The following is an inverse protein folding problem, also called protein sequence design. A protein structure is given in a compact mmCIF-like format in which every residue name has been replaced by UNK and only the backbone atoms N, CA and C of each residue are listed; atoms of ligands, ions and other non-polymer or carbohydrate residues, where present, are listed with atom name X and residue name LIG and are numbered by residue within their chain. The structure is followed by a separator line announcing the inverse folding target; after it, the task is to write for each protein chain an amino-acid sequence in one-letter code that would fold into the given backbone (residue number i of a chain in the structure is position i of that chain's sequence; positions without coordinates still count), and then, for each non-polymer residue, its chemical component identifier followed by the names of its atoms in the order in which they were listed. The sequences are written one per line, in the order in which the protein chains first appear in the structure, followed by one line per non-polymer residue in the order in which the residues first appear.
data_IF_269207991201
#
_entry.id   IF_269207991201
#
_cell.length_a   1.000
_cell.length_b   1.000
_cell.length_c   1.000
_cell.angle_alpha   90.00
_cell.angle_beta   90.00
_cell.angle_gamma   90.00
#
_symmetry.space_group_name_H-M   'P 1'
#
loop_
_entity.id
_entity.type
_entity.pdbx_description
1 polymer ?
#
# COMPACT_ATOMS: atom_id res chain seq x y z
N UNK A 1 13.41 51.94 -12.69
CA UNK A 1 13.07 51.28 -13.69
C UNK A 1 12.82 50.47 -13.00
N UNK A 2 11.47 49.00 -13.00
CA UNK A 2 11.34 47.99 -12.88
C UNK A 2 12.26 47.08 -13.39
N UNK A 3 12.89 46.30 -13.36
CA UNK A 3 13.70 45.33 -14.06
C UNK A 3 12.93 44.28 -14.89
N UNK A 4 12.68 44.19 -16.30
CA UNK A 4 12.10 43.07 -17.05
C UNK A 4 12.72 42.05 -16.95
N UNK A 5 11.92 41.41 -16.29
CA UNK A 5 12.16 39.92 -15.88
C UNK A 5 12.07 38.79 -17.16
N UNK A 6 13.44 37.86 -16.95
CA UNK A 6 13.83 37.42 -18.22
C UNK A 6 12.68 36.53 -19.20
N UNK A 7 12.62 36.13 -20.21
CA UNK A 7 11.40 35.25 -21.00
C UNK A 7 11.09 34.19 -20.20
N UNK A 8 12.57 33.77 -19.66
CA UNK A 8 12.24 32.45 -18.69
C UNK A 8 11.82 32.54 -17.34
N UNK A 9 11.90 33.66 -17.08
CA UNK A 9 11.10 34.14 -15.49
C UNK A 9 9.63 34.37 -16.02
N UNK A 10 9.46 35.25 -16.82
CA UNK A 10 8.05 35.25 -17.42
C UNK A 10 7.36 33.97 -17.52
N UNK A 11 8.25 33.03 -18.07
CA UNK A 11 7.21 31.52 -18.32
C UNK A 11 7.30 30.54 -17.15
N UNK A 12 7.79 30.64 -16.14
CA UNK A 12 8.22 30.12 -14.82
C UNK A 12 6.84 30.72 -14.24
N UNK A 13 6.65 32.52 -13.94
CA UNK A 13 5.92 32.57 -13.27
C UNK A 13 4.31 32.28 -13.51
N UNK A 14 4.15 32.54 -15.12
CA UNK A 14 2.73 31.84 -16.01
C UNK A 14 2.54 30.59 -15.11
N UNK A 15 3.12 29.72 -15.14
CA UNK A 15 3.19 27.98 -14.90
C UNK A 15 2.92 28.31 -13.50
N UNK A 16 3.22 28.58 -12.48
CA UNK A 16 3.25 28.69 -11.37
C UNK A 16 1.86 29.36 -11.14
N UNK A 17 1.26 29.74 -11.80
CA UNK A 17 -0.36 30.78 -11.55
C UNK A 17 -1.19 29.68 -12.09
N UNK A 18 -0.47 28.97 -13.09
CA UNK A 18 -1.81 27.66 -13.67
C UNK A 18 -1.59 27.06 -13.12
N UNK A 19 -0.58 26.60 -12.68
CA UNK A 19 -0.76 25.35 -11.44
C UNK A 19 -1.37 25.91 -10.16
N UNK A 20 -1.19 26.94 -9.62
CA UNK A 20 -2.17 27.20 -8.22
C UNK A 20 -3.80 27.52 -8.78
N UNK A 21 -4.14 27.77 -9.90
CA UNK A 21 -5.06 28.20 -10.23
C UNK A 21 -5.93 26.26 -10.31
N UNK A 22 -5.36 25.05 -11.05
CA UNK A 22 -5.67 24.03 -11.63
C UNK A 22 -5.19 23.24 -10.42
N UNK A 23 -4.88 23.24 -9.48
CA UNK A 23 -4.92 23.13 -7.69
C UNK A 23 -5.98 23.54 -6.82
N UNK A 24 -6.98 24.25 -7.20
CA UNK A 24 -7.89 25.01 -6.76
C UNK A 24 -8.07 25.34 -5.11
N UNK A 25 -9.01 25.50 -4.59
CA UNK A 25 -8.62 26.01 -3.52
C UNK A 25 -8.79 24.67 -2.79
N UNK A 26 -9.76 23.53 -2.43
CA UNK A 26 -9.24 22.63 -1.61
C UNK A 26 -8.01 22.06 -1.79
N UNK A 27 -6.87 21.92 -2.46
CA UNK A 27 -6.09 21.60 -2.53
C UNK A 27 -4.53 22.34 -1.67
N UNK A 28 -5.28 23.89 -2.62
CA UNK A 28 -4.19 24.99 -1.92
C UNK A 28 -4.45 24.65 -0.28
N UNK A 29 -5.83 25.16 -0.11
CA UNK A 29 -6.30 25.25 1.74
C UNK A 29 -5.54 23.74 2.85
N UNK A 30 -5.52 22.71 1.61
CA UNK A 30 -5.06 21.72 2.49
C UNK A 30 -3.48 21.57 2.54
N UNK A 31 -2.52 21.91 1.23
CA UNK A 31 -1.45 22.66 1.35
C UNK A 31 -1.09 23.72 2.00
N UNK A 32 -1.80 24.26 2.96
CA UNK A 32 -1.50 25.83 3.37
C UNK A 32 -1.65 25.06 4.92
N UNK A 33 -2.80 24.42 5.18
CA UNK A 33 -2.43 23.68 6.49
C UNK A 33 -1.43 23.32 6.69
N UNK A 34 -0.85 23.26 8.56
CA UNK A 34 0.05 22.87 8.97
C UNK A 34 0.20 21.66 9.55
N UNK A 35 -0.93 20.99 9.48
CA UNK A 35 -1.62 19.59 10.10
C UNK A 35 -1.60 18.69 9.52
N UNK A 36 -2.16 19.33 8.02
CA UNK A 36 -2.21 18.40 6.62
C UNK A 36 -0.58 17.68 6.45
N UNK A 37 -0.93 16.27 6.50
CA UNK A 37 0.62 15.56 5.95
C UNK A 37 0.78 15.47 4.12
N UNK A 38 -0.41 14.87 4.31
CA UNK A 38 -0.42 14.29 2.95
C UNK A 38 -1.71 14.63 2.40
N UNK A 39 -2.12 14.92 0.43
CA UNK A 39 -2.93 15.37 -0.24
C UNK A 39 -3.38 14.51 -1.30
N UNK A 40 -4.45 13.62 -1.04
CA UNK A 40 -4.49 12.36 -1.98
C UNK A 40 -6.02 12.55 -2.78
N UNK A 41 -5.56 12.49 -3.90
CA UNK A 41 -6.83 12.11 -5.06
C UNK A 41 -6.86 10.90 -5.26
N UNK A 42 -8.54 10.09 -5.19
CA UNK A 42 -8.55 8.65 -5.52
C UNK A 42 -9.09 8.74 -6.93
N UNK A 43 -9.25 8.00 -8.12
CA UNK A 43 -9.95 7.13 -9.00
C UNK A 43 -11.45 8.04 -9.20
N UNK A 44 -12.11 7.88 -8.02
CA UNK A 44 -13.14 8.22 -7.96
C UNK A 44 -14.19 9.94 -8.12
N UNK A 45 -12.54 10.52 -7.36
CA UNK A 45 -12.50 11.75 -7.98
C UNK A 45 -12.68 12.08 -6.15
N UNK A 46 -12.50 11.79 -5.17
CA UNK A 46 -12.84 11.81 -3.57
C UNK A 46 -11.03 12.45 -3.17
N UNK A 47 -11.25 13.74 -3.00
CA UNK A 47 -10.05 14.43 -2.18
C UNK A 47 -10.16 14.14 -0.53
N UNK A 48 -9.07 13.10 -0.60
CA UNK A 48 -8.50 12.78 0.97
C UNK A 48 -7.33 13.25 1.10
N UNK A 49 -7.43 13.78 2.69
CA UNK A 49 -5.99 14.12 3.98
C UNK A 49 -5.58 13.14 4.85
N UNK A 50 -4.75 13.02 4.73
CA UNK A 50 -3.68 12.45 5.78
C UNK A 50 -3.28 13.83 6.76
N UNK A 51 -4.09 14.20 7.99
CA UNK A 51 -3.79 15.24 9.08
C UNK A 51 -3.10 14.26 10.32
N UNK A 52 -2.17 15.24 10.79
CA UNK A 52 -1.75 14.94 12.19
C UNK A 52 -2.40 14.87 13.27
N UNK A 53 -2.41 13.44 13.89
CA UNK A 53 -3.30 13.21 14.93
C UNK A 53 -4.25 12.85 14.87
N UNK A 54 -5.05 13.11 13.72
CA UNK A 54 -6.14 12.41 13.15
C UNK A 54 -6.79 11.51 12.22
N UNK A 55 -5.21 11.34 10.87
CA UNK A 55 -5.37 10.37 10.58
C UNK A 55 -6.14 10.97 9.06
N UNK A 56 -6.19 9.53 8.22
CA UNK A 56 -7.18 10.33 6.99
C UNK A 56 -8.51 10.14 7.01
N UNK A 57 -8.55 11.27 6.13
CA UNK A 57 -10.03 11.45 6.21
C UNK A 57 -10.85 12.11 4.67
N UNK A 58 -11.92 12.08 4.18
CA UNK A 58 -12.44 12.06 3.47
C UNK A 58 -12.49 14.01 3.16
N UNK A 59 -12.04 14.52 2.41
CA UNK A 59 -12.76 16.20 2.92
C UNK A 59 -14.14 17.11 2.70
N UNK A 60 -14.53 15.61 1.71
CA UNK A 60 -15.89 16.13 0.52
C UNK A 60 -15.52 16.55 -0.62
N UNK A 61 -14.63 17.09 -0.75
CA UNK A 61 -14.25 17.62 -1.54
C UNK A 61 -14.10 16.79 -2.88
N UNK A 62 -14.30 17.34 -4.59
CA UNK A 62 -14.17 16.34 -5.57
C UNK A 62 -13.71 17.30 -6.56
N UNK A 63 -12.70 16.46 -7.44
CA UNK A 63 -12.48 16.53 -8.37
C UNK A 63 -12.40 16.09 -9.49
N UNK A 64 -13.01 16.68 -10.77
CA UNK A 64 -13.40 15.85 -12.03
C UNK A 64 -11.46 15.23 -12.21
N UNK A 65 -12.33 14.09 -13.35
CA UNK A 65 -11.02 13.61 -14.29
C UNK A 65 -9.94 14.27 -14.64
N UNK A 66 -10.96 14.91 -15.91
CA UNK A 66 -10.32 16.70 -16.37
C UNK A 66 -9.73 17.29 -15.88
N UNK A 67 -10.25 17.38 -14.23
CA UNK A 67 -9.21 18.48 -14.09
C UNK A 67 -8.29 17.98 -13.27
N UNK A 68 -8.32 16.64 -12.83
CA UNK A 68 -6.98 15.66 -12.45
C UNK A 68 -6.08 15.86 -13.62
N UNK A 69 -6.41 15.84 -14.86
CA UNK A 69 -5.74 14.86 -15.93
C UNK A 69 -4.86 16.48 -16.24
N UNK A 70 -5.33 17.76 -16.46
CA UNK A 70 -4.88 19.11 -16.47
C UNK A 70 -4.15 19.26 -15.46
N UNK A 71 -3.99 19.11 -14.47
CA UNK A 71 -3.20 19.36 -13.25
C UNK A 71 -2.05 18.50 -13.28
N UNK A 72 -2.51 17.71 -13.66
CA UNK A 72 -0.80 16.22 -13.48
C UNK A 72 -0.27 16.95 -14.84
N UNK A 73 -0.80 17.35 -16.10
CA UNK A 73 -0.28 17.79 -17.27
C UNK A 73 0.52 19.10 -16.90
N UNK A 74 -0.14 19.92 -16.41
CA UNK A 74 1.11 21.05 -15.93
C UNK A 74 1.64 21.04 -14.88
N UNK A 75 1.86 20.15 -13.98
CA UNK A 75 3.01 19.66 -12.99
C UNK A 75 4.09 18.96 -14.09
N UNK A 76 3.73 18.02 -14.53
CA UNK A 76 4.63 17.62 -15.45
C UNK A 76 5.41 18.22 -16.49
N UNK A 77 4.68 19.43 -16.84
CA UNK A 77 5.36 20.38 -17.55
C UNK A 77 5.87 21.46 -16.72
N UNK A 78 5.94 21.45 -15.50
CA UNK A 78 6.73 22.53 -14.70
C UNK A 78 7.66 22.13 -13.81
N UNK A 79 8.05 20.01 -14.68
CA UNK A 79 8.57 19.08 -14.27
C UNK A 79 9.88 19.16 -15.73
N UNK A 80 9.12 19.96 -16.74
CA UNK A 80 9.81 19.28 -17.89
C UNK A 80 9.55 18.02 -18.51
N UNK A 81 8.75 17.24 -18.03
CA UNK A 81 8.23 16.41 -18.49
C UNK A 81 6.71 15.97 -19.59
N UNK A 82 6.34 14.94 -19.82
CA UNK A 82 4.92 14.74 -20.24
C UNK A 82 4.35 13.77 -19.79
N UNK A 83 2.90 13.68 -19.20
CA UNK A 83 2.69 12.73 -18.59
C UNK A 83 1.63 12.63 -19.76
N UNK A 84 1.50 11.03 -20.34
CA UNK A 84 0.38 10.51 -21.37
C UNK A 84 0.21 9.17 -21.07
N UNK A 85 -0.70 8.53 -21.47
CA UNK A 85 -1.32 6.83 -21.56
C UNK A 85 -0.35 6.16 -21.62
N UNK A 86 0.99 6.45 -22.21
CA UNK A 86 2.50 5.53 -22.04
C UNK A 86 3.10 5.88 -21.53
N UNK A 87 2.98 6.91 -21.00
CA UNK A 87 3.68 7.25 -19.84
C UNK A 87 2.78 7.67 -18.40
N UNK A 88 1.96 7.02 -17.90
CA UNK A 88 0.92 7.11 -17.21
C UNK A 88 1.79 7.23 -15.79
N UNK A 89 2.81 7.49 -15.54
CA UNK A 89 3.47 7.75 -13.95
C UNK A 89 3.86 9.23 -14.32
N UNK A 90 3.76 9.89 -13.14
CA UNK A 90 4.60 10.91 -12.71
C UNK A 90 5.13 10.99 -11.47
N UNK A 91 5.92 11.34 -11.41
CA UNK A 91 7.13 11.27 -10.06
C UNK A 91 7.94 12.62 -10.04
N UNK A 92 7.98 13.52 -9.11
CA UNK A 92 8.27 14.51 -8.73
C UNK A 92 8.19 15.85 -7.69
N UNK A 93 8.37 16.74 -7.37
CA UNK A 93 8.63 17.67 -6.69
C UNK A 93 7.75 18.76 -7.41
N UNK A 94 6.60 19.28 -6.33
CA UNK A 94 5.68 20.54 -6.76
C UNK A 94 6.30 22.06 -6.52
N UNK A 95 6.76 22.85 -7.83
CA UNK A 95 7.47 23.82 -8.16
C UNK A 95 6.74 25.26 -7.10
N UNK A 96 6.08 25.18 -5.82
CA UNK A 96 4.85 25.77 -5.22
C UNK A 96 6.01 25.79 -3.58
N UNK A 97 6.23 24.27 -3.47
CA UNK A 97 6.99 24.36 -2.41
C UNK A 97 7.64 22.92 -2.02
N UNK A 98 7.76 22.24 -2.79
CA UNK A 98 8.85 21.54 -2.78
C UNK A 98 8.36 19.94 -2.38
N UNK A 99 6.82 20.06 -2.06
CA UNK A 99 6.51 19.05 -2.00
C UNK A 99 6.55 17.71 -2.71
N UNK A 100 6.73 16.93 -2.69
CA UNK A 100 6.98 15.39 -3.85
C UNK A 100 5.17 15.50 -4.16
N UNK A 101 5.35 14.82 -5.79
CA UNK A 101 3.79 14.46 -5.90
C UNK A 101 4.13 13.31 -7.09
N UNK A 102 3.39 12.38 -6.93
CA UNK A 102 3.20 11.07 -7.78
C UNK A 102 1.84 10.96 -7.78
N UNK A 103 2.03 11.20 -9.08
CA UNK A 103 0.59 11.50 -9.98
C UNK A 103 0.26 10.11 -11.03
N UNK A 104 -0.80 9.83 -11.56
CA UNK A 104 -1.31 8.31 -12.37
C UNK A 104 -2.37 8.77 -13.71
N UNK A 105 -1.90 8.48 -14.41
CA UNK A 105 -3.06 8.80 -15.93
C UNK A 105 -3.85 6.85 -16.30
N UNK A 106 -4.63 6.70 -16.60
CA UNK A 106 -5.15 5.81 -17.30
C UNK A 106 -3.76 5.47 -18.34
N UNK A 107 -3.83 4.21 -18.65
CA UNK A 107 -4.77 3.08 -18.37
C UNK A 107 -4.60 2.41 -16.40
N UNK A 108 -3.15 2.81 -16.36
CA UNK A 108 -2.57 2.10 -15.07
C UNK A 108 -3.71 2.22 -13.55
N UNK A 109 -4.33 3.13 -13.92
CA UNK A 109 -5.59 3.76 -12.92
C UNK A 109 -7.21 3.77 -13.77
N UNK A 110 -8.39 4.05 -13.13
CA UNK A 110 -9.25 3.81 -14.01
C UNK A 110 -9.82 5.52 -14.35
N UNK A 111 -9.36 6.38 -13.19
CA UNK A 111 -9.09 7.80 -13.82
C UNK A 111 -8.01 8.36 -13.11
N UNK A 112 -7.71 9.57 -13.22
CA UNK A 112 -6.38 10.20 -12.92
C UNK A 112 -6.12 10.33 -11.84
N UNK A 113 -5.23 9.99 -10.68
CA UNK A 113 -4.69 10.04 -9.28
C UNK A 113 -3.75 10.69 -9.02
N UNK A 114 -3.74 11.33 -8.00
CA UNK A 114 -2.33 11.65 -6.88
C UNK A 114 -2.28 11.69 -5.56
N UNK A 115 -1.22 11.77 -5.71
CA UNK A 115 -1.10 11.80 -3.57
C UNK A 115 -0.19 13.04 -3.96
N UNK A 116 0.04 14.19 -3.11
CA UNK A 116 1.26 15.19 -2.80
C UNK A 116 1.42 15.04 -1.32
N UNK A 117 2.77 14.39 -0.57
CA UNK A 117 3.33 14.90 0.07
C UNK A 117 4.28 15.87 0.49
N UNK A 118 3.47 16.73 1.91
CA UNK A 118 4.42 17.94 1.76
C UNK A 118 5.24 17.90 2.68
N UNK A 119 6.38 18.73 1.74
CA UNK A 119 7.91 18.73 2.69
C UNK A 119 7.48 19.67 4.00
N UNK A 120 8.18 18.73 4.46
CA UNK A 120 8.49 18.71 5.95
C UNK A 120 8.51 20.61 6.45
N UNK A 121 7.68 21.21 6.74
CA UNK A 121 7.97 22.52 7.03
C UNK A 121 8.36 22.93 8.53
N UNK A 122 8.48 22.00 9.26
CA UNK A 122 9.05 22.10 10.78
C UNK A 122 9.72 20.96 11.35
N UNK A 123 11.39 21.73 11.44
CA UNK A 123 12.60 20.68 11.65
C UNK A 123 12.36 20.86 13.74
N UNK A 124 11.78 19.65 14.19
CA UNK A 124 11.91 19.15 15.71
C UNK A 124 12.90 19.04 16.21
N UNK A 125 13.08 20.09 17.31
CA UNK A 125 14.34 19.54 18.14
C UNK A 125 14.35 18.28 19.01
N UNK A 126 15.22 18.26 19.69
CA UNK A 126 14.42 16.94 20.46
C UNK A 126 13.90 16.94 21.66
N UNK A 127 13.63 18.50 21.88
CA UNK A 127 12.89 18.94 23.18
C UNK A 127 11.75 18.92 22.65
N UNK A 128 10.84 19.06 21.46
CA UNK A 128 9.82 18.41 20.73
C UNK A 128 9.29 17.68 21.32
N UNK A 129 10.25 16.42 20.77
CA UNK A 129 9.86 15.26 20.49
C UNK A 129 9.36 15.13 22.19
N UNK A 130 10.39 15.02 23.19
CA UNK A 130 10.10 15.06 24.32
C UNK A 130 8.43 15.66 24.85
N UNK A 131 8.36 17.05 24.84
CA UNK A 131 7.14 17.70 25.14
C UNK A 131 6.04 16.97 24.26
N UNK A 132 6.59 16.27 23.00
CA UNK A 132 4.78 15.34 22.29
C UNK A 132 4.70 14.11 22.66
N UNK A 133 5.85 13.61 23.73
CA UNK A 133 5.48 12.46 24.27
C UNK A 133 6.08 11.22 23.13
N UNK A 134 7.13 11.90 22.31
CA UNK A 134 8.12 10.54 21.29
C UNK A 134 9.31 10.59 21.88
N UNK A 135 10.17 11.28 22.53
CA UNK A 135 10.90 10.46 23.43
C UNK A 135 10.61 10.45 25.13
N UNK A 136 10.97 9.73 25.54
CA UNK A 136 11.12 9.20 26.96
C UNK A 136 9.80 8.82 27.69
N UNK A 137 9.47 7.70 28.12
CA UNK A 137 8.39 7.35 29.23
C UNK A 137 6.93 7.07 28.30
N UNK A 138 6.98 7.22 26.85
CA UNK A 138 5.95 6.78 26.18
C UNK A 138 5.59 5.05 26.28
N UNK A 139 5.15 4.40 27.36
CA UNK A 139 4.88 3.08 27.61
C UNK A 139 3.65 3.07 26.27
N UNK A 140 4.38 2.46 25.13
CA UNK A 140 3.36 2.33 24.44
C UNK A 140 2.25 1.53 24.89
N UNK A 141 0.65 1.85 24.30
CA UNK A 141 -0.38 1.26 24.83
C UNK A 141 0.02 -0.18 24.55
N UNK A 142 0.30 -0.85 25.84
CA UNK A 142 0.43 -2.26 25.35
C UNK A 142 -0.81 -2.58 24.64
N UNK A 143 -0.51 -3.60 23.89
CA UNK A 143 -1.42 -4.03 22.75
C UNK A 143 -2.48 -5.05 23.21
N UNK A 144 -2.56 -4.68 24.37
CA UNK A 144 -3.68 -5.32 25.44
C UNK A 144 -4.90 -5.43 24.77
N UNK A 145 -4.96 -4.56 24.29
CA UNK A 145 -6.47 -4.21 23.24
C UNK A 145 -6.54 -4.80 22.26
N UNK A 146 -5.84 -5.91 21.94
CA UNK A 146 -5.62 -6.85 20.79
C UNK A 146 -7.20 -7.48 20.90
N UNK A 147 -7.92 -7.91 20.45
CA UNK A 147 -9.13 -8.81 20.63
C UNK A 147 -8.14 -10.15 21.10
N UNK A 148 -8.65 -11.17 22.52
CA UNK A 148 -7.91 -12.53 22.09
C UNK A 148 -7.86 -13.21 21.18
N UNK A 149 -6.85 -14.13 20.86
CA UNK A 149 -6.78 -14.61 19.89
C UNK A 149 -7.88 -15.45 19.67
N UNK A 150 -8.71 -15.66 18.10
CA UNK A 150 -9.97 -16.18 18.21
C UNK A 150 -9.68 -17.74 18.83
N UNK A 151 -11.19 -18.09 19.28
CA UNK A 151 -11.09 -19.65 19.69
C UNK A 151 -11.37 -20.60 18.89
N UNK A 152 -11.83 -20.29 17.77
CA UNK A 152 -11.60 -21.33 16.77
C UNK A 152 -11.81 -21.55 15.66
N UNK A 153 -11.86 -22.08 14.60
CA UNK A 153 -12.47 -22.49 13.34
C UNK A 153 -11.63 -20.95 12.02
N UNK A 154 -10.85 -21.47 11.08
CA UNK A 154 -10.31 -20.79 9.75
C UNK A 154 -10.91 -19.23 9.99
N UNK A 155 -12.55 -19.23 9.87
CA UNK A 155 -12.91 -17.75 9.49
C UNK A 155 -12.08 -16.78 10.65
N UNK A 156 -12.42 -16.99 12.03
CA UNK A 156 -11.82 -16.38 12.99
C UNK A 156 -10.45 -15.94 13.17
N UNK A 157 -9.11 -16.89 12.65
CA UNK A 157 -7.79 -16.76 12.45
C UNK A 157 -7.94 -15.91 11.38
N UNK A 158 -8.56 -15.96 10.28
CA UNK A 158 -8.63 -14.97 9.36
C UNK A 158 -8.82 -13.90 9.66
N UNK A 159 -10.11 -13.45 10.14
CA UNK A 159 -10.37 -12.16 10.37
C UNK A 159 -8.68 -11.53 11.85
N UNK A 160 -8.74 -12.71 12.53
CA UNK A 160 -7.59 -12.21 13.44
C UNK A 160 -6.36 -11.30 12.70
N UNK A 161 -6.25 -12.29 11.61
CA UNK A 161 -4.96 -12.13 10.33
C UNK A 161 -4.70 -10.31 10.14
N UNK A 162 -6.21 -9.99 9.38
CA UNK A 162 -6.78 -8.92 8.99
C UNK A 162 -6.43 -7.81 10.38
N UNK A 163 -7.20 -8.06 11.15
CA UNK A 163 -7.68 -7.00 12.20
C UNK A 163 -6.09 -6.60 12.34
N UNK A 164 -5.17 -7.36 13.07
CA UNK A 164 -3.92 -7.48 13.63
C UNK A 164 -2.61 -6.99 12.11
N UNK A 165 -3.63 -6.91 11.32
CA UNK A 165 -2.39 -6.41 10.17
C UNK A 165 -1.33 -7.60 9.74
N UNK A 166 -1.37 -9.01 10.12
CA UNK A 166 -0.68 -10.12 9.77
C UNK A 166 -0.60 -10.12 7.57
N UNK A 167 0.62 -10.34 7.31
CA UNK A 167 0.73 -10.54 5.89
C UNK A 167 0.13 -11.91 5.41
N UNK A 168 -0.73 -12.22 4.29
CA UNK A 168 -1.75 -13.43 4.17
C UNK A 168 -1.06 -13.74 2.76
N UNK A 169 -0.44 -14.87 2.67
CA UNK A 169 0.43 -15.30 1.36
C UNK A 169 -0.96 -16.85 0.82
N UNK A 170 -1.84 -16.58 0.23
CA UNK A 170 -3.02 -17.23 0.11
C UNK A 170 -2.57 -18.25 -1.54
N UNK A 171 -2.38 -19.83 -0.91
CA UNK A 171 -1.11 -20.77 -2.12
C UNK A 171 -2.76 -21.66 -2.57
N UNK A 172 -2.69 -22.10 -3.77
CA UNK A 172 -3.43 -23.02 -4.43
C UNK A 172 -2.79 -22.97 -6.13
N UNK A 173 -3.42 -24.33 -6.71
CA UNK A 173 -3.28 -24.34 -8.01
C UNK A 173 -4.35 -23.36 -8.49
N UNK A 174 -3.95 -23.95 -10.24
CA UNK A 174 -5.18 -23.42 -11.21
C UNK A 174 -6.41 -23.45 -10.76
N UNK A 175 -7.02 -22.39 -10.74
CA UNK A 175 -8.90 -22.54 -10.16
C UNK A 175 -9.02 -23.07 -8.80
N UNK A 176 -8.33 -22.85 -8.40
CA UNK A 176 -8.39 -23.57 -6.77
C UNK A 176 -9.12 -22.13 -5.89
N UNK A 177 -9.57 -21.25 -6.20
CA UNK A 177 -10.22 -20.49 -5.93
C UNK A 177 -9.43 -19.13 -4.78
N UNK A 178 -8.40 -19.01 -4.99
CA UNK A 178 -7.16 -17.87 -4.32
C UNK A 178 -7.83 -16.90 -4.58
N UNK A 179 -8.22 -16.04 -5.70
CA UNK A 179 -8.65 -14.78 -5.81
C UNK A 179 -9.83 -14.85 -5.48
N UNK A 180 -10.81 -15.77 -5.49
CA UNK A 180 -12.22 -15.75 -4.67
C UNK A 180 -12.04 -15.05 -3.61
N UNK A 181 -10.65 -15.90 -2.38
CA UNK A 181 -10.46 -16.19 -0.92
C UNK A 181 -9.80 -14.24 -0.73
N UNK A 182 -8.73 -14.15 -1.75
CA UNK A 182 -8.54 -13.15 -1.37
C UNK A 182 -9.34 -11.96 -1.98
N UNK A 183 -10.52 -11.77 -2.04
CA UNK A 183 -12.04 -11.15 -2.26
C UNK A 183 -12.91 -11.36 -1.12
N UNK A 184 -12.72 -12.38 -0.34
CA UNK A 184 -13.50 -12.29 0.90
C UNK A 184 -12.51 -11.98 1.62
N UNK A 185 -11.45 -12.13 1.89
CA UNK A 185 -10.39 -11.49 2.81
C UNK A 185 -10.49 -9.63 2.35
N UNK A 186 -10.41 -9.14 1.47
CA UNK A 186 -10.56 -7.90 1.32
C UNK A 186 -11.79 -7.30 1.90
N UNK A 187 -13.14 -7.90 1.80
CA UNK A 187 -14.37 -8.20 2.36
C UNK A 187 -14.41 -7.77 3.78
N UNK A 188 -13.75 -8.61 4.21
CA UNK A 188 -13.47 -8.47 5.92
C UNK A 188 -13.03 -7.39 6.18
N UNK A 189 -11.52 -7.00 5.59
CA UNK A 189 -10.97 -6.18 5.50
C UNK A 189 -11.56 -4.43 5.61
N UNK A 190 -12.72 -4.84 4.49
CA UNK A 190 -13.69 -3.51 4.66
C UNK A 190 -14.50 -3.52 5.83
N UNK A 191 -14.59 -4.24 6.27
CA UNK A 191 -15.76 -4.24 7.71
C UNK A 191 -15.28 -3.85 8.80
N UNK A 192 -13.74 -4.67 8.65
CA UNK A 192 -12.84 -4.31 9.86
C UNK A 192 -12.32 -2.82 9.87
N UNK A 193 -11.66 -2.15 9.09
CA UNK A 193 -11.02 -0.85 9.09
C UNK A 193 -11.56 0.60 8.14
N UNK A 194 -12.84 0.03 7.79
CA UNK A 194 -13.57 1.16 7.38
C UNK A 194 -12.66 2.46 6.45
N UNK A 195 -12.86 3.52 6.76
CA UNK A 195 -12.04 4.80 5.91
C UNK A 195 -10.84 4.70 6.67
N UNK A 196 -10.27 3.94 7.77
CA UNK A 196 -9.26 4.61 8.37
C UNK A 196 -7.98 4.31 7.96
N UNK A 197 -7.71 3.27 6.96
CA UNK A 197 -6.55 2.78 5.92
C UNK A 197 -7.02 3.34 4.80
N UNK A 198 -5.97 3.41 4.16
CA UNK A 198 -5.89 3.79 2.30
C UNK A 198 -5.38 2.37 2.12
N UNK A 199 -5.89 1.37 1.02
CA UNK A 199 -5.60 0.06 0.44
C UNK A 199 -5.60 0.47 -0.84
N UNK A 200 -3.98 0.17 -1.22
CA UNK A 200 -3.71 0.11 -3.08
C UNK A 200 -3.72 -1.71 -3.45
N UNK A 201 -4.40 -1.79 -3.86
CA UNK A 201 -4.69 -2.92 -5.07
C UNK A 201 -4.28 -3.06 -6.62
N UNK A 202 -2.94 -4.08 -6.88
CA UNK A 202 -1.75 -4.37 -7.81
C UNK A 202 -2.67 -5.89 -8.47
N UNK A 203 -2.30 -4.98 -9.80
CA UNK A 203 -3.11 -6.32 -11.10
C UNK A 203 -2.74 -6.53 -12.05
N UNK A 204 -2.58 -7.72 -12.90
CA UNK A 204 -2.36 -7.55 -14.77
C UNK A 204 -3.96 -7.51 -14.65
N UNK A 205 -4.77 -7.97 -14.30
CA UNK A 205 -6.28 -8.08 -14.90
C UNK A 205 -6.83 -7.99 -13.39
N UNK A 206 -8.26 -6.90 -13.75
CA UNK A 206 -9.08 -6.70 -12.62
C UNK A 206 -9.94 -8.08 -12.01
N UNK A 207 -9.45 -8.31 -11.30
CA UNK A 207 -10.32 -9.38 -10.30
C UNK A 207 -10.68 -9.45 -9.18
N UNK A 208 -9.56 -8.61 -8.30
CA UNK A 208 -9.72 -8.21 -7.28
C UNK A 208 -11.12 -6.84 -6.66
N UNK A 209 -12.01 -7.19 -6.02
CA UNK A 209 -13.04 -6.28 -5.60
C UNK A 209 -12.74 -5.48 -4.22
N UNK A 210 -11.94 -4.69 -4.01
CA UNK A 210 -11.60 -4.02 -2.92
C UNK A 210 -12.61 -2.94 -2.64
N UNK A 211 -13.50 -2.69 -1.62
CA UNK A 211 -14.41 -1.67 -1.36
C UNK A 211 -14.49 -0.58 -0.07
N UNK A 212 -13.07 -1.04 0.21
CA UNK A 212 -12.66 0.38 1.24
C UNK A 212 -12.50 1.71 0.75
N UNK A 213 -13.40 2.79 1.57
CA UNK A 213 -13.83 3.94 0.98
C UNK A 213 -12.26 4.76 0.11
N UNK A 214 -11.33 4.61 0.88
CA UNK A 214 -9.77 5.12 0.61
C UNK A 214 -9.10 3.58 -0.45
N UNK A 215 -9.49 3.64 -1.66
CA UNK A 215 -9.35 2.76 -2.20
C UNK A 215 -8.18 3.23 -3.56
N UNK A 216 -7.22 2.35 -4.16
CA UNK A 216 -6.58 2.96 -5.80
C UNK A 216 -5.88 1.70 -6.31
N UNK A 217 -7.02 0.85 -7.24
CA UNK A 217 -6.70 0.19 -7.81
C UNK A 217 -5.66 0.38 -9.48
N UNK A 218 -4.42 -0.42 -8.96
CA UNK A 218 -3.31 -0.62 -10.03
C UNK A 218 -3.30 -1.30 -10.89
N UNK A 219 -3.06 -1.41 -12.63
CA UNK A 219 -3.06 -1.99 -12.98
C UNK A 219 -2.08 -2.36 -13.82
N UNK A 220 -1.36 -3.35 -14.60
CA UNK A 220 0.10 -3.50 -15.32
C UNK A 220 -0.65 -2.65 -16.91
N UNK A 221 0.25 -2.38 -17.31
CA UNK A 221 0.28 -1.81 -19.23
C UNK A 221 1.22 -2.52 -19.78
N UNK A 222 1.23 -1.99 -21.38
CA UNK A 222 2.33 -2.39 -21.79
C UNK A 222 4.08 -1.72 -21.72
N UNK A 223 4.02 -0.56 -20.82
CA UNK A 223 4.93 0.02 -20.57
C UNK A 223 5.11 0.22 -19.14
N UNK A 224 4.34 -0.54 -17.99
CA UNK A 224 4.00 -0.07 -16.56
C UNK A 224 4.32 -1.58 -16.54
N UNK A 225 5.08 -2.20 -15.82
CA UNK A 225 4.76 -3.95 -14.99
C UNK A 225 4.58 -3.78 -13.81
N UNK A 226 4.71 -4.63 -13.16
CA UNK A 226 3.97 -5.39 -11.85
C UNK A 226 5.08 -4.80 -11.19
N UNK A 227 6.74 -5.06 -11.18
CA UNK A 227 7.42 -3.99 -10.13
C UNK A 227 7.30 -2.98 -10.19
N UNK A 228 7.10 -2.48 -11.15
CA UNK A 228 7.06 -0.46 -11.44
C UNK A 228 6.14 -0.46 -10.77
N UNK A 229 4.84 -0.90 -10.86
CA UNK A 229 3.45 -0.26 -9.95
C UNK A 229 3.85 -0.83 -8.47
N UNK A 230 4.21 -1.74 -7.87
CA UNK A 230 4.72 -1.83 -6.54
C UNK A 230 5.37 -0.81 -6.09
N UNK A 231 6.17 -0.53 -6.75
CA UNK A 231 7.60 0.43 -6.61
C UNK A 231 6.65 1.73 -6.25
N UNK A 232 6.17 2.20 -7.13
CA UNK A 232 5.28 3.55 -7.41
C UNK A 232 3.70 3.88 -6.40
N UNK A 233 3.64 2.47 -5.89
CA UNK A 233 2.48 2.33 -4.96
C UNK A 233 3.02 2.91 -3.25
N UNK A 234 4.54 2.83 -2.88
CA UNK A 234 4.61 3.26 -1.62
C UNK A 234 4.66 4.82 -2.24
N UNK A 235 4.98 5.06 -3.08
CA UNK A 235 4.84 6.75 -3.26
C UNK A 235 2.83 7.51 -2.97
N UNK A 236 1.80 6.48 -3.13
CA UNK A 236 0.55 7.05 -2.86
C UNK A 236 -0.08 6.59 -1.79
N UNK A 237 0.75 6.50 -0.44
CA UNK A 237 0.95 6.65 0.98
C UNK A 237 -0.06 5.17 1.34
N UNK A 238 0.15 4.20 0.48
CA UNK A 238 -0.58 2.96 1.25
C UNK A 238 -0.11 2.86 2.93
N UNK A 239 -1.51 2.38 3.41
CA UNK A 239 -1.52 1.63 4.38
C UNK A 239 -1.37 -0.12 4.33
N UNK A 240 -2.03 -0.43 3.13
CA UNK A 240 -1.80 -1.83 2.54
C UNK A 240 -1.83 -1.62 1.51
N UNK A 241 -1.09 -2.95 1.25
CA UNK A 241 -0.53 -3.50 -0.51
C UNK A 241 -0.94 -4.70 -0.79
N UNK A 242 -1.82 -4.68 -1.39
CA UNK A 242 -2.01 -5.72 -1.75
C UNK A 242 -2.09 -6.54 -3.48
N UNK A 243 -1.59 -7.43 -3.96
CA UNK A 243 -0.99 -7.56 -5.20
C UNK A 243 -2.05 -9.31 -5.54
N UNK A 244 -2.66 -8.79 -6.53
CA UNK A 244 -3.45 -9.90 -7.06
C UNK A 244 -2.66 -11.14 -7.18
N UNK A 245 -2.22 -11.51 -7.82
CA UNK A 245 -0.95 -12.65 -7.98
C UNK A 245 0.74 -12.50 -8.61
N UNK A 246 1.02 -12.90 -7.69
CA UNK A 246 2.39 -12.96 -7.57
C UNK A 246 3.34 -14.08 -8.91
N UNK A 247 3.90 -13.27 -9.75
CA UNK A 247 4.31 -14.27 -10.87
C UNK A 247 5.96 -13.97 -11.50
N UNK A 248 5.86 -13.05 -11.17
CA UNK A 248 7.57 -12.97 -11.56
C UNK A 248 8.67 -11.81 -10.20
N UNK A 249 9.33 -10.98 -10.57
CA UNK A 249 10.34 -9.93 -10.02
C UNK A 249 9.95 -9.25 -9.33
N UNK A 250 8.24 -9.02 -9.07
CA UNK A 250 7.62 -7.96 -8.57
C UNK A 250 7.96 -8.27 -6.72
N UNK A 251 8.14 -9.83 -6.49
CA UNK A 251 8.04 -10.22 -5.18
C UNK A 251 8.89 -9.72 -4.75
N UNK A 252 9.92 -9.23 -4.78
CA UNK A 252 10.68 -8.90 -4.12
C UNK A 252 10.75 -7.57 -3.55
N UNK A 253 10.13 -6.58 -4.73
CA UNK A 253 9.62 -4.99 -4.07
C UNK A 253 8.10 -5.57 -2.91
N UNK A 254 7.72 -6.62 -3.54
CA UNK A 254 6.11 -6.71 -2.49
C UNK A 254 6.44 -7.04 -1.53
N UNK A 255 7.62 -7.84 -1.19
CA UNK A 255 8.06 -8.56 0.57
C UNK A 255 8.83 -7.47 0.94
N UNK A 256 9.49 -6.48 0.44
CA UNK A 256 10.15 -5.14 1.29
C UNK A 256 9.22 -4.46 1.49
N UNK A 257 8.21 -3.92 0.41
CA UNK A 257 7.28 -3.17 1.00
C UNK A 257 6.34 -3.42 2.06
N UNK A 258 6.25 -4.93 2.54
CA UNK A 258 5.50 -5.86 3.31
C UNK A 258 6.24 -5.49 4.63
N UNK A 259 7.92 -6.06 4.43
CA UNK A 259 8.87 -5.63 5.86
C UNK A 259 9.02 -4.49 6.46
N UNK A 260 8.69 -2.99 5.62
CA UNK A 260 9.22 -1.99 5.80
C UNK A 260 7.80 -0.69 5.90
N UNK A 261 7.23 -1.13 6.92
CA UNK A 261 6.18 0.00 7.05
C UNK A 261 4.47 -0.01 6.57
N UNK A 262 4.31 -1.44 5.81
CA UNK A 262 3.25 -1.41 4.54
C UNK A 262 2.55 -2.94 5.30
N UNK A 263 2.54 -3.29 6.70
CA UNK A 263 2.09 -4.66 6.74
C UNK A 263 0.28 -5.12 6.32
N UNK A 264 0.01 -6.03 6.65
CA UNK A 264 -1.05 -6.40 6.49
C UNK A 264 -1.53 -6.49 4.91
N UNK A 265 -0.76 -6.86 4.03
CA UNK A 265 -0.85 -7.17 2.81
C UNK A 265 -1.88 -8.40 2.50
N UNK A 266 -2.05 -8.92 1.33
CA UNK A 266 -2.57 -9.63 0.73
C UNK A 266 -1.38 -10.12 -0.46
N UNK A 267 -1.45 -11.34 -1.13
CA UNK A 267 -0.77 -11.58 -1.98
C UNK A 267 -1.33 -13.14 -2.62
N UNK A 268 -1.23 -13.54 -4.11
CA UNK A 268 -1.73 -14.94 -4.15
C UNK A 268 -0.53 -15.67 -4.82
N UNK A 269 -0.19 -16.71 -4.92
CA UNK A 269 0.71 -17.66 -5.39
C UNK A 269 0.14 -18.64 -6.03
N UNK A 270 0.72 -18.96 -6.91
CA UNK A 270 0.65 -20.84 -7.14
C UNK A 270 1.52 -21.71 -6.67
N UNK A 271 0.85 -22.69 -5.74
CA UNK A 271 1.80 -23.47 -5.14
C UNK A 271 0.67 -25.09 -4.68
N UNK A 272 1.47 -25.78 -4.17
CA UNK A 272 0.58 -26.99 -3.60
C UNK A 272 0.09 -27.05 -2.41
N UNK A 273 1.49 -26.70 -1.38
CA UNK A 273 0.82 -26.26 -0.17
C UNK A 273 1.47 -25.14 0.69
N UNK A 274 1.32 -24.95 1.79
CA UNK A 274 2.28 -23.75 2.30
C UNK A 274 3.85 -23.85 2.20
N UNK A 275 4.80 -24.93 2.41
CA UNK A 275 6.20 -25.20 2.11
C UNK A 275 6.61 -24.40 0.85
N UNK A 276 6.04 -25.25 -0.34
CA UNK A 276 5.77 -24.93 -1.84
C UNK A 276 5.46 -23.49 -1.92
N UNK A 277 4.78 -22.83 -1.38
CA UNK A 277 4.39 -21.01 -1.31
C UNK A 277 5.23 -20.42 -1.49
N UNK A 278 6.43 -20.50 -0.22
CA UNK A 278 7.37 -19.86 0.19
C UNK A 278 8.43 -20.33 -0.83
N UNK A 279 8.62 -21.37 -1.32
CA UNK A 279 9.84 -22.00 -2.15
C UNK A 279 9.85 -21.12 -3.64
N UNK A 280 8.31 -21.30 -3.93
CA UNK A 280 7.92 -20.50 -4.91
C UNK A 280 7.90 -18.54 -4.89
N UNK A 281 7.41 -18.02 -4.27
CA UNK A 281 8.25 -17.46 -3.67
C UNK A 281 9.58 -16.97 -3.69
N UNK A 282 10.55 -17.37 -3.06
CA UNK A 282 12.31 -17.46 -3.14
C UNK A 282 12.31 -17.55 -5.00
N UNK A 283 11.64 -18.32 -5.59
CA UNK A 283 12.34 -18.62 -6.91
C UNK A 283 11.86 -17.29 -7.75
N UNK A 284 10.53 -16.64 -7.68
CA UNK A 284 10.09 -15.68 -7.95
C UNK A 284 11.18 -14.15 -7.85
N UNK A 285 11.98 -14.31 -6.52
CA UNK A 285 13.08 -13.14 -6.04
C UNK A 285 14.25 -13.29 -6.83
N UNK A 286 14.55 -14.74 -7.30
CA UNK A 286 15.84 -14.71 -8.22
C UNK A 286 15.11 -13.69 -9.15
N UNK A 287 14.10 -13.98 -10.29
CA UNK A 287 13.83 -13.40 -11.21
C UNK A 287 14.28 -11.77 -11.50
N UNK A 288 14.83 -11.16 -10.02
CA UNK A 288 15.26 -10.20 -9.98
C UNK A 288 16.75 -9.75 -9.79
N UNK A 289 17.30 -11.27 -10.39
CA UNK A 289 18.80 -10.79 -9.98
C UNK A 289 19.51 -10.90 -8.69
N UNK A 290 18.78 -11.48 -7.82
CA UNK A 290 19.30 -11.64 -6.77
C UNK A 290 19.36 -12.85 -6.34
N UNK A 291 20.48 -13.50 -5.30
CA UNK A 291 20.46 -14.40 -4.67
C UNK A 291 19.41 -15.15 -3.68
N UNK A 292 19.30 -16.07 -3.41
CA UNK A 292 17.37 -16.35 -2.37
C UNK A 292 18.00 -15.49 -1.21
N UNK A 293 16.63 -15.29 -0.80
CA UNK A 293 16.15 -14.18 0.53
C UNK A 293 15.54 -15.52 1.36
N UNK A 294 15.49 -16.00 1.61
CA UNK A 294 14.57 -16.80 2.71
C UNK A 294 14.15 -15.86 4.29
N UNK A 295 15.29 -15.05 5.06
CA UNK A 295 15.35 -14.79 5.70
C UNK A 295 13.93 -13.68 5.45
N UNK A 296 14.25 -12.87 4.26
CA UNK A 296 13.10 -11.77 3.81
C UNK A 296 11.35 -12.05 3.70
N UNK A 297 11.82 -13.30 3.27
CA UNK A 297 10.61 -13.95 2.62
C UNK A 297 10.01 -14.23 4.08
N UNK A 298 10.53 -15.46 5.12
CA UNK A 298 10.18 -15.68 6.28
C UNK A 298 9.96 -14.20 7.31
N UNK A 299 10.20 -12.96 7.18
CA UNK A 299 10.10 -11.86 7.72
C UNK A 299 8.92 -11.15 7.82
N UNK A 300 8.63 -11.24 5.95
CA UNK A 300 7.65 -10.46 5.47
C UNK A 300 6.04 -11.19 5.36
N UNK A 301 6.54 -12.32 5.58
CA UNK A 301 5.36 -13.71 5.26
C UNK A 301 4.95 -13.85 6.49
N UNK A 302 3.78 -13.73 6.92
CA UNK A 302 3.16 -13.89 8.83
C UNK A 302 2.56 -15.29 8.78
N UNK A 303 1.76 -15.07 7.45
CA UNK A 303 0.17 -16.28 7.19
C UNK A 303 -0.36 -16.93 5.93
N UNK A 304 0.06 -18.18 5.84
CA UNK A 304 -0.03 -18.68 4.48
C UNK A 304 -1.21 -19.65 4.81
N UNK A 305 -2.07 -19.69 3.57
CA UNK A 305 -3.49 -20.28 3.68
C UNK A 305 -3.62 -20.69 2.54
N UNK A 306 -3.95 -22.41 2.60
CA UNK A 306 -3.82 -22.81 1.21
C UNK A 306 -5.33 -23.39 0.98
N UNK A 307 -5.67 -23.19 -0.27
CA UNK A 307 -7.28 -23.69 -0.79
C UNK A 307 -6.88 -24.53 -2.33
N UNK A 308 -7.36 -25.62 -1.80
CA UNK A 308 -7.37 -26.58 -2.87
C UNK A 308 -8.98 -26.35 -3.80
N UNK A 309 -9.00 -27.33 -4.91
CA UNK A 309 -10.26 -27.40 -5.46
C UNK A 309 -10.44 -29.22 -4.91
N UNK A 310 -11.67 -29.53 -4.83
CA UNK A 310 -11.66 -30.98 -4.20
C UNK A 310 -13.14 -31.17 -5.48
N UNK A 311 -13.97 -32.58 -5.33
CA UNK A 311 -14.46 -32.72 -5.99
C UNK A 311 -16.31 -32.32 -5.39
N UNK A 312 -16.03 -31.93 -4.37
CA UNK A 312 -17.31 -31.23 -3.17
C UNK A 312 -17.49 -29.89 -3.42
N UNK A 313 -16.04 -29.09 -3.73
CA UNK A 313 -15.94 -27.59 -4.18
C UNK A 313 -14.76 -27.37 -3.90
N UNK A 314 -14.50 -26.09 -3.11
CA UNK A 314 -13.29 -25.71 -2.37
C UNK A 314 -13.12 -25.67 -1.33
N UNK A 315 -11.67 -26.02 -0.73
CA UNK A 315 -11.75 -26.43 0.69
C UNK A 315 -9.98 -25.29 0.84
N UNK A 316 -10.44 -24.62 2.29
CA UNK A 316 -9.30 -24.51 2.74
C UNK A 316 -8.30 -25.67 3.62
N UNK A 317 -7.47 -26.20 3.21
CA UNK A 317 -6.87 -27.21 3.74
C UNK A 317 -5.35 -27.40 4.74
N UNK A 318 -5.35 -25.82 4.56
CA UNK A 318 -3.81 -25.63 5.72
C UNK A 318 -4.24 -23.99 5.73
N UNK A 319 -3.92 -23.72 7.10
CA UNK A 319 -3.56 -22.48 7.76
C UNK A 319 -1.91 -22.77 8.74
N UNK A 320 -0.97 -22.02 7.52
CA UNK A 320 -0.02 -22.07 8.59
C UNK A 320 0.71 -20.72 8.91
N UNK A 321 1.66 -20.37 10.59
CA UNK A 321 1.87 -19.56 10.83
C UNK A 321 3.59 -19.68 9.85
N UNK A 322 4.43 -18.51 9.59
CA UNK A 322 5.59 -18.27 9.49
C UNK A 322 6.70 -17.73 10.46
N UNK A 323 7.12 -18.42 11.23
CA UNK A 323 8.58 -18.32 12.15
C UNK A 323 9.86 -17.97 11.88
N UNK A 324 10.27 -18.62 11.02
CA UNK A 324 11.30 -18.10 10.49
C UNK A 324 12.13 -18.70 9.52
N UNK A 325 13.10 -18.91 8.87
CA UNK A 325 14.05 -19.65 7.94
C UNK A 325 15.26 -20.29 8.49
N UNK A 326 15.23 -21.42 8.51
CA UNK A 326 16.40 -21.82 9.05
C UNK A 326 17.66 -22.48 8.03
N UNK A 327 19.00 -23.24 7.89
CA UNK A 327 19.09 -24.16 6.94
C UNK A 327 18.68 -25.28 6.63
N UNK A 328 17.77 -25.49 7.48
CA UNK A 328 16.78 -26.98 6.94
C UNK A 328 15.64 -26.38 6.05
N UNK A 329 15.89 -25.16 6.17
CA UNK A 329 14.48 -24.59 5.21
C UNK A 329 13.63 -23.75 5.88
N UNK A 330 12.44 -23.49 5.88
CA UNK A 330 11.10 -22.85 6.26
C UNK A 330 10.89 -23.32 7.59
N UNK A 331 10.54 -22.56 8.59
CA UNK A 331 10.10 -22.54 10.38
C UNK A 331 8.52 -22.53 9.56
N UNK A 332 8.02 -23.84 9.85
CA UNK A 332 6.42 -23.69 9.56
C UNK A 332 5.37 -23.77 10.51
N UNK A 333 4.30 -23.38 11.50
CA UNK A 333 3.67 -24.36 12.59
C UNK A 333 2.03 -23.90 11.83
N UNK A 334 1.84 -25.56 11.61
CA UNK A 334 0.17 -25.50 11.45
C UNK A 334 -0.49 -25.17 12.07
N UNK A 335 -1.66 -24.22 12.21
CA UNK A 335 -2.53 -23.54 13.22
C UNK A 335 -4.03 -24.47 13.01
N UNK A 336 -4.09 -25.46 14.39
CA UNK A 336 -5.48 -26.46 14.35
C UNK A 336 -6.79 -25.21 14.32
N UNK A 337 -7.52 -25.74 13.44
CA UNK A 337 -8.70 -24.50 13.94
C UNK A 337 -9.69 -24.91 14.81
N UNK A 338 -9.31 -26.16 15.95
CA UNK A 338 -9.94 -26.83 17.07
C UNK A 338 -9.26 -26.36 18.17
N UNK A 339 -8.06 -25.80 18.21
CA UNK A 339 -7.01 -25.49 19.15
C UNK A 339 -7.48 -24.01 19.86
N UNK A 340 -7.75 -23.67 21.01
CA UNK A 340 -7.77 -22.23 21.06
C UNK A 340 -6.18 -21.82 21.62
N UNK A 341 -5.72 -20.93 21.38
CA UNK A 341 -4.51 -20.31 20.88
C UNK A 341 -4.61 -19.32 22.27
N UNK A 342 -3.83 -19.51 23.53
CA UNK A 342 -3.87 -18.67 24.94
C UNK A 342 -2.68 -18.08 25.10
N UNK A 343 -1.66 -17.82 23.72
CA UNK A 343 -0.25 -17.35 23.41
C UNK A 343 -0.41 -15.95 23.08
N UNK A 344 -0.18 -14.56 24.15
CA UNK A 344 0.36 -13.70 23.73
C UNK A 344 1.39 -13.54 22.63
N UNK A 345 1.57 -13.10 21.28
CA UNK A 345 2.17 -12.87 19.85
C UNK A 345 3.15 -11.35 20.59
N UNK A 346 4.70 -12.19 20.35
CA UNK A 346 5.40 -10.88 20.15
C UNK A 346 5.39 -10.23 18.69
N UNK A 347 5.20 -9.26 18.49
CA UNK A 347 5.02 -8.63 17.08
C UNK A 347 6.58 -8.24 16.91
N UNK A 348 7.39 -9.02 15.63
CA UNK A 348 8.34 -9.15 15.18
C UNK A 348 8.28 -7.61 14.31
N UNK A 349 7.24 -6.87 13.73
CA UNK A 349 7.39 -5.40 13.52
C UNK A 349 8.05 -4.26 13.76
N UNK A 350 8.37 -4.36 15.13
CA UNK A 350 8.91 -3.14 16.41
C UNK A 350 10.41 -2.82 16.12
N UNK A 351 11.39 -3.45 14.75
CA UNK A 351 12.45 -2.90 15.30
C UNK A 351 12.71 -2.32 13.56
N UNK A 352 11.89 -1.20 13.18
CA UNK A 352 12.28 0.00 11.93
C UNK A 352 12.16 1.31 12.32
N UNK A 353 12.07 1.93 13.44
CA UNK A 353 12.44 3.37 13.35
C UNK A 353 13.78 4.08 12.93
#
# INVERSE_FOLDING_TARGET
MPEQLSLRDQLHVRLQEKLRRELGAAVLDALADPRVIEVMLNPDGRLWIDELGVGMRDTGSRISAAQAENLLGTVAATLGYVITPERPVLEGELNLDGSRVCGLLPPVVLAPAFCIRKAAALVYGLDDYVRDGILDGVVLPTLASIDPAPTCGHAAILRHAIRTRQNILVVGGTQSGKTTLANGLLHELTTSVGSTQRVLTIEETRELRCTVPNHVALRTTETVDMTRLVRTALRLRPDRIIVGEVRGAEALAMLKSWNTGHPGGIATVHANDARAGLIRLEQLVQEANVPPQPALIAEAVDLIVVIVRTPTGRKITEIARVHGASASGYVLEPIDPTIVEQTPQMHRHLIAL
#
